data_IF_622693858272
#
_entry.id   IF_622693858272
#
_cell.length_a   1.000
_cell.length_b   1.000
_cell.length_c   1.000
_cell.angle_alpha   90.00
_cell.angle_beta   90.00
_cell.angle_gamma   90.00
#
_symmetry.space_group_name_H-M   'P 1'
#
loop_
_entity.id
_entity.type
_entity.pdbx_description
1 polymer ?
#
# COMPACT_ATOMS: atom_id res chain seq x y z
N UNK A 1 51.63 -35.56 59.90
CA UNK A 1 50.22 -34.49 59.98
C UNK A 1 50.58 -34.04 59.27
N UNK A 2 49.46 -34.23 58.33
CA UNK A 2 48.82 -33.57 56.91
C UNK A 2 47.44 -32.77 57.10
N UNK A 3 47.90 -31.83 56.68
CA UNK A 3 46.78 -30.35 56.52
C UNK A 3 46.07 -30.96 55.51
N UNK A 4 44.25 -30.62 55.59
CA UNK A 4 43.86 -30.78 54.59
C UNK A 4 43.19 -29.61 54.12
N UNK A 5 43.00 -28.85 53.37
CA UNK A 5 42.06 -27.63 53.70
C UNK A 5 40.90 -28.21 53.08
N UNK A 6 39.32 -27.60 53.71
CA UNK A 6 38.37 -27.55 53.36
C UNK A 6 37.98 -26.44 52.25
N UNK A 7 37.34 -27.05 50.81
CA UNK A 7 37.08 -26.13 50.10
C UNK A 7 35.34 -25.81 50.19
N UNK A 8 35.13 -24.41 50.54
CA UNK A 8 33.64 -24.28 50.56
C UNK A 8 33.34 -23.90 49.07
N UNK A 9 32.47 -24.51 48.84
CA UNK A 9 31.43 -24.23 47.95
C UNK A 9 30.55 -23.18 47.92
N UNK A 10 30.36 -22.19 46.96
CA UNK A 10 29.95 -20.94 47.40
C UNK A 10 29.02 -21.06 45.89
N UNK A 11 27.61 -21.84 46.61
CA UNK A 11 26.17 -21.70 45.18
C UNK A 11 25.79 -20.38 44.93
N UNK A 12 26.54 -20.14 43.70
CA UNK A 12 25.20 -18.53 43.09
C UNK A 12 23.85 -19.03 42.02
N UNK A 13 23.39 -18.81 43.40
CA UNK A 13 21.67 -18.74 42.84
C UNK A 13 21.58 -17.64 41.83
N UNK A 14 21.79 -18.59 40.15
CA UNK A 14 20.90 -17.39 39.46
C UNK A 14 19.51 -17.48 39.26
N UNK A 15 18.81 -16.19 39.85
CA UNK A 15 17.56 -16.03 39.72
C UNK A 15 17.55 -15.90 38.26
N UNK A 16 16.89 -16.89 37.09
CA UNK A 16 16.20 -16.27 36.00
C UNK A 16 15.04 -14.98 35.94
N UNK A 17 15.09 -14.32 35.49
CA UNK A 17 13.73 -13.21 35.71
C UNK A 17 13.41 -13.67 34.16
N UNK A 18 12.22 -14.45 34.21
CA UNK A 18 11.24 -14.42 32.92
C UNK A 18 10.68 -13.73 32.84
N UNK A 19 11.14 -12.35 32.01
CA UNK A 19 10.01 -11.34 31.51
C UNK A 19 9.27 -12.10 30.01
N UNK A 20 8.18 -12.22 31.00
CA UNK A 20 6.94 -12.30 29.79
C UNK A 20 6.92 -11.42 29.09
N UNK A 21 7.29 -11.48 28.08
CA UNK A 21 7.17 -10.34 27.09
C UNK A 21 5.27 -10.34 26.59
N UNK A 22 4.73 -9.99 27.16
CA UNK A 22 3.23 -9.09 27.15
C UNK A 22 3.20 -8.71 25.52
N UNK A 23 2.85 -10.08 25.14
CA UNK A 23 2.45 -9.71 23.35
C UNK A 23 1.36 -8.40 23.15
N UNK A 24 2.02 -7.39 22.80
CA UNK A 24 1.25 -6.05 22.41
C UNK A 24 0.50 -6.67 21.90
N UNK A 25 -1.20 -6.18 22.29
CA UNK A 25 -2.37 -6.80 21.93
C UNK A 25 -2.49 -6.55 20.54
N UNK A 26 -2.55 -7.54 19.70
CA UNK A 26 -2.44 -6.34 17.71
C UNK A 26 -3.68 -6.17 17.82
N UNK A 27 -3.73 -4.83 17.51
CA UNK A 27 -4.91 -4.10 17.23
C UNK A 27 -5.91 -4.24 16.51
N UNK A 28 -7.07 -4.54 16.56
CA UNK A 28 -7.69 -5.08 15.19
C UNK A 28 -8.04 -4.29 14.29
N UNK A 29 -7.61 -5.12 13.21
CA UNK A 29 -7.87 -4.09 11.58
C UNK A 29 -9.01 -2.95 11.72
N UNK A 30 -9.28 -1.97 10.73
CA UNK A 30 -10.29 -1.14 10.75
C UNK A 30 -10.43 -0.03 12.18
N UNK A 31 -9.24 -0.15 13.07
CA UNK A 31 -9.58 0.46 14.07
C UNK A 31 -8.53 1.72 13.93
N UNK A 32 -8.61 3.01 14.40
CA UNK A 32 -7.43 3.87 14.97
C UNK A 32 -7.06 3.99 16.42
N UNK A 33 -5.84 3.40 16.70
CA UNK A 33 -5.70 3.66 18.05
C UNK A 33 -5.72 5.40 18.86
N UNK A 34 -5.42 5.27 19.40
CA UNK A 34 -5.58 6.89 20.18
C UNK A 34 -4.66 7.77 19.61
N UNK A 35 -3.35 6.79 19.48
CA UNK A 35 -2.30 7.86 18.87
C UNK A 35 -2.10 8.05 17.59
N UNK A 36 -2.69 7.24 16.82
CA UNK A 36 -3.42 7.70 15.20
C UNK A 36 -4.21 8.35 15.33
N UNK A 37 -5.70 8.90 16.22
CA UNK A 37 -6.44 9.72 15.52
C UNK A 37 -5.59 11.01 16.22
N UNK A 38 -4.84 11.39 17.46
CA UNK A 38 -3.85 12.31 17.60
C UNK A 38 -3.02 12.98 16.49
N UNK A 39 -2.49 11.52 16.06
CA UNK A 39 -1.68 12.43 14.55
C UNK A 39 -2.44 12.25 13.16
N UNK A 40 -3.92 12.79 14.03
CA UNK A 40 -4.80 13.27 12.26
C UNK A 40 -4.61 11.87 11.17
N UNK A 41 -4.81 10.41 11.68
CA UNK A 41 -5.19 9.43 10.65
C UNK A 41 -6.33 9.49 10.71
N UNK A 42 -7.17 9.03 9.80
CA UNK A 42 -8.48 8.81 9.25
C UNK A 42 -8.65 7.08 8.60
N UNK A 43 -9.61 6.89 9.11
CA UNK A 43 -9.98 5.01 8.15
C UNK A 43 -10.56 5.50 6.90
N UNK A 44 -10.20 5.18 6.17
CA UNK A 44 -10.77 5.18 4.43
C UNK A 44 -11.82 4.02 4.27
N UNK A 45 -11.52 2.77 5.35
CA UNK A 45 -12.68 1.91 5.38
C UNK A 45 -12.87 1.46 7.08
N UNK A 46 -13.94 1.57 6.63
CA UNK A 46 -14.63 0.92 8.69
C UNK A 46 -14.54 -0.60 9.39
N UNK A 47 -14.07 -1.62 7.70
CA UNK A 47 -14.64 -2.61 7.73
C UNK A 47 -16.42 -3.46 7.48
N UNK A 48 -16.62 -2.10 7.08
CA UNK A 48 -18.75 -2.41 7.30
C UNK A 48 -19.15 -2.20 6.09
N UNK A 49 -18.83 -0.87 5.68
CA UNK A 49 -19.32 -0.22 5.10
C UNK A 49 -18.69 0.27 3.81
N UNK A 50 -19.38 0.53 2.41
CA UNK A 50 -18.86 1.04 1.42
C UNK A 50 -18.37 2.50 1.12
N UNK A 51 -19.13 3.43 2.23
CA UNK A 51 -18.91 4.66 2.13
C UNK A 51 -17.73 5.12 2.07
N UNK A 52 -17.88 6.01 1.51
CA UNK A 52 -16.65 6.63 1.13
C UNK A 52 -15.65 6.37 -0.08
N UNK A 53 -16.17 5.28 -0.61
CA UNK A 53 -15.80 4.40 -1.93
C UNK A 53 -16.86 4.48 -3.10
N UNK A 54 -16.51 4.59 -4.58
CA UNK A 54 -17.37 4.41 -5.65
C UNK A 54 -17.23 4.13 -6.53
N UNK A 55 -17.65 3.39 -7.82
CA UNK A 55 -16.55 3.09 -8.92
C UNK A 55 -15.93 3.96 -9.73
N UNK A 56 -14.75 4.28 -10.00
CA UNK A 56 -14.45 5.38 -11.22
C UNK A 56 -14.96 5.32 -12.05
N UNK A 57 -15.21 6.50 -12.50
CA UNK A 57 -16.12 7.23 -13.44
C UNK A 57 -17.69 7.17 -13.33
N UNK A 58 -17.97 6.78 -12.08
CA UNK A 58 -19.26 6.61 -11.29
C UNK A 58 -19.86 7.46 -9.94
N UNK A 59 -21.47 7.45 -10.35
CA UNK A 59 -21.91 8.45 -8.97
C UNK A 59 -21.57 7.14 -7.77
N UNK A 60 -21.70 5.94 -7.72
CA UNK A 60 -22.44 4.73 -6.70
C UNK A 60 -21.06 3.65 -6.54
N UNK A 61 -21.07 3.02 -5.32
CA UNK A 61 -20.39 1.78 -5.09
C UNK A 61 -20.72 0.97 -6.67
N UNK A 62 -20.07 0.27 -7.17
CA UNK A 62 -20.51 -0.87 -7.93
C UNK A 62 -21.26 -1.79 -7.37
N UNK A 63 -22.16 -2.29 -7.73
CA UNK A 63 -23.45 -3.56 -7.14
C UNK A 63 -22.57 -4.84 -7.33
N UNK A 64 -21.39 -4.83 -8.52
CA UNK A 64 -21.13 -6.37 -8.92
C UNK A 64 -19.01 -5.92 -8.46
N UNK A 65 -18.76 -7.58 -8.22
CA UNK A 65 -17.07 -7.37 -8.22
C UNK A 65 -16.39 -6.88 -7.02
N UNK A 66 -17.10 -6.16 -5.76
CA UNK A 66 -16.47 -5.49 -4.99
C UNK A 66 -17.48 -6.27 -3.82
N UNK A 67 -17.12 -6.62 -2.81
CA UNK A 67 -17.69 -6.74 -1.30
C UNK A 67 -17.05 -6.39 -0.26
N UNK A 68 -17.77 -6.63 1.05
CA UNK A 68 -17.51 -6.29 1.97
C UNK A 68 -17.62 -7.81 2.98
N UNK A 69 -15.97 -8.42 3.13
CA UNK A 69 -16.46 -10.02 3.46
C UNK A 69 -15.32 -10.03 4.76
N UNK A 70 -15.30 -10.42 5.94
CA UNK A 70 -14.78 -10.81 6.65
C UNK A 70 -13.35 -9.59 7.24
N UNK A 71 -14.61 -7.83 7.26
CA UNK A 71 -13.62 -6.94 7.96
C UNK A 71 -12.89 -6.34 6.59
N UNK A 72 -12.81 -6.97 5.17
CA UNK A 72 -11.78 -6.43 4.00
C UNK A 72 -13.16 -5.53 3.10
N UNK A 73 -12.62 -4.76 2.55
CA UNK A 73 -13.04 -4.63 1.03
C UNK A 73 -12.80 -5.78 -0.24
N UNK A 74 -13.03 -6.46 -0.59
CA UNK A 74 -12.93 -7.67 -1.19
C UNK A 74 -12.84 -7.58 -2.88
N UNK A 75 -11.92 -7.40 -3.85
CA UNK A 75 -12.45 -7.68 -4.96
C UNK A 75 -12.50 -9.32 -5.32
N UNK A 76 -14.30 -9.53 -5.95
CA UNK A 76 -14.38 -10.93 -5.49
C UNK A 76 -14.71 -11.28 -7.59
N UNK A 77 -15.29 -10.07 -8.08
CA UNK A 77 -15.38 -10.53 -9.61
C UNK A 77 -15.31 -9.34 -10.36
N UNK A 78 -15.61 -9.16 -11.74
CA UNK A 78 -14.93 -7.89 -12.30
C UNK A 78 -16.44 -7.06 -11.96
N UNK A 79 -15.88 -5.71 -11.34
CA UNK A 79 -16.52 -4.50 -10.92
C UNK A 79 -16.03 -3.14 -11.63
N UNK A 80 -14.92 -3.28 -12.34
CA UNK A 80 -14.15 -2.30 -12.11
C UNK A 80 -12.81 -1.36 -10.73
N UNK A 81 -12.26 -0.49 -11.42
CA UNK A 81 -11.49 0.11 -10.27
C UNK A 81 -12.54 1.16 -9.22
N UNK A 82 -12.23 0.70 -8.10
CA UNK A 82 -12.92 1.70 -6.87
C UNK A 82 -12.10 2.91 -6.80
N UNK A 83 -12.72 4.37 -6.51
CA UNK A 83 -11.87 5.24 -6.18
C UNK A 83 -12.61 5.43 -4.71
N UNK A 84 -11.68 6.42 -4.10
CA UNK A 84 -11.76 7.31 -2.72
C UNK A 84 -12.99 8.48 -3.18
N UNK A 85 -13.94 9.03 -2.38
CA UNK A 85 -14.82 9.80 -2.83
C UNK A 85 -14.55 11.76 -2.80
N UNK A 86 -13.44 11.22 -1.95
CA UNK A 86 -12.57 12.24 -1.28
C UNK A 86 -11.33 12.31 -1.95
N UNK A 87 -10.78 13.71 -2.19
CA UNK A 87 -9.10 13.55 -2.95
C UNK A 87 -8.12 14.05 -2.07
N UNK A 88 -6.98 13.76 -2.62
CA UNK A 88 -5.89 14.00 -1.53
C UNK A 88 -4.60 15.39 -2.34
N UNK A 89 -4.02 15.47 -1.18
CA UNK A 89 -2.77 16.10 -2.16
C UNK A 89 -1.18 16.01 -1.37
N UNK A 90 -1.30 15.97 -0.21
CA UNK A 90 0.04 15.54 0.34
C UNK A 90 -0.59 14.45 1.38
N UNK A 91 -0.32 13.08 1.69
CA UNK A 91 -0.77 12.35 2.66
C UNK A 91 0.29 11.21 2.41
N UNK A 92 0.01 10.62 3.58
CA UNK A 92 0.95 9.16 3.93
C UNK A 92 -1.02 8.19 4.32
N UNK A 93 -1.01 7.58 3.26
CA UNK A 93 -1.70 5.99 3.12
C UNK A 93 -0.89 4.39 3.28
N UNK A 94 -1.65 4.18 4.31
CA UNK A 94 -1.26 2.56 4.74
C UNK A 94 -2.47 1.92 4.97
N UNK A 95 -1.91 0.77 4.48
CA UNK A 95 -3.01 -0.81 4.53
C UNK A 95 -2.22 -1.67 4.56
N UNK A 96 -3.30 -2.65 4.50
CA UNK A 96 -2.87 -4.17 4.66
C UNK A 96 -3.96 -4.80 3.62
N UNK A 97 -3.22 -5.56 2.68
CA UNK A 97 -3.40 -6.27 1.54
C UNK A 97 -3.28 -7.48 1.56
N UNK A 98 -4.04 -8.94 1.05
CA UNK A 98 -3.53 -9.83 0.57
C UNK A 98 -4.38 -10.51 -0.93
N UNK A 99 -3.90 -11.07 -1.80
CA UNK A 99 -4.14 -11.61 -2.97
C UNK A 99 -3.63 -13.36 -3.04
N UNK A 100 -4.51 -13.74 -3.73
CA UNK A 100 -4.25 -15.23 -4.47
C UNK A 100 -3.72 -15.45 -5.11
N UNK A 101 -3.32 -16.57 -5.75
CA UNK A 101 -2.06 -17.16 -6.48
C UNK A 101 -2.19 -16.87 -7.87
N UNK A 102 -1.59 -16.14 -8.64
CA UNK A 102 -1.14 -15.20 -9.77
C UNK A 102 -2.51 -13.87 -9.95
N UNK A 103 -2.07 -13.49 -8.41
CA UNK A 103 -2.92 -12.23 -8.14
C UNK A 103 -2.25 -11.28 -8.71
N UNK A 104 -3.04 -10.28 -9.23
CA UNK A 104 -2.47 -8.60 -9.33
C UNK A 104 -3.64 -7.85 -9.10
N UNK A 105 -3.16 -6.58 -8.50
CA UNK A 105 -3.94 -5.75 -7.81
C UNK A 105 -3.16 -4.06 -7.92
N UNK A 106 -3.88 -3.62 -7.42
CA UNK A 106 -2.67 -2.24 -6.94
C UNK A 106 -3.37 -0.70 -6.33
N UNK A 107 -2.73 -0.10 -5.32
CA UNK A 107 -3.06 1.19 -5.22
C UNK A 107 -2.73 1.78 -6.14
N UNK A 108 -3.60 3.09 -7.08
CA UNK A 108 -3.18 4.38 -7.63
C UNK A 108 -3.50 5.14 -7.27
N UNK A 109 -2.91 6.32 -7.42
CA UNK A 109 -3.10 8.04 -6.69
C UNK A 109 -2.18 8.56 -7.78
N UNK A 110 -2.55 9.91 -7.70
CA UNK A 110 -2.56 11.23 -8.46
C UNK A 110 -3.63 10.32 -9.73
N UNK A 111 -4.67 10.17 -9.49
CA UNK A 111 -5.70 9.71 -10.61
C UNK A 111 -6.76 10.99 -10.54
N UNK A 112 -6.56 11.55 -12.10
CA UNK A 112 -7.58 12.36 -12.40
C UNK A 112 -8.70 11.24 -13.45
N UNK A 113 -10.18 11.63 -12.92
CA UNK A 113 -11.17 11.08 -13.84
C UNK A 113 -11.45 11.86 -14.71
N UNK A 114 -11.03 13.57 -14.73
CA UNK A 114 -11.11 14.33 -16.03
C UNK A 114 -10.26 14.55 -17.56
N UNK A 115 -9.02 13.30 -16.93
CA UNK A 115 -8.06 13.34 -18.22
C UNK A 115 -8.31 12.65 -19.20
N UNK A 116 -8.04 13.69 -20.34
CA UNK A 116 -8.44 12.93 -21.96
C UNK A 116 -7.28 12.05 -22.35
N UNK A 117 -8.38 11.53 -23.30
CA UNK A 117 -7.36 10.66 -23.76
C UNK A 117 -6.76 11.69 -25.25
N UNK A 118 -5.40 11.55 -25.32
CA UNK A 118 -4.73 12.12 -26.04
C UNK A 118 -5.28 11.64 -27.75
N UNK A 119 -6.07 10.42 -28.26
CA UNK A 119 -5.69 9.70 -29.23
C UNK A 119 -7.46 10.50 -30.05
N UNK A 120 -7.96 10.97 -29.06
CA UNK A 120 -9.72 11.16 -29.55
C UNK A 120 -10.49 12.75 -29.14
N UNK A 121 -9.36 13.57 -27.95
CA UNK A 121 -9.81 14.38 -26.84
C UNK A 121 -10.86 13.89 -26.05
N UNK A 122 -11.38 12.78 -25.85
CA UNK A 122 -12.40 12.94 -24.64
C UNK A 122 -11.74 12.23 -23.33
N UNK A 123 -12.51 12.25 -22.36
CA UNK A 123 -12.10 11.63 -21.31
C UNK A 123 -11.90 10.73 -21.38
N UNK A 124 -10.62 10.19 -20.90
CA UNK A 124 -10.06 8.94 -20.62
C UNK A 124 -10.98 7.63 -19.89
N UNK A 125 -11.54 6.52 -20.54
CA UNK A 125 -11.84 5.30 -19.50
C UNK A 125 -10.83 4.58 -18.76
N UNK A 126 -9.67 4.70 -19.25
CA UNK A 126 -8.32 4.18 -18.37
C UNK A 126 -8.21 4.88 -17.06
N UNK A 127 -8.37 4.48 -15.83
CA UNK A 127 -7.95 4.94 -14.42
C UNK A 127 -6.40 4.78 -14.74
N UNK A 128 -5.78 5.96 -14.80
CA UNK A 128 -4.35 6.19 -14.96
C UNK A 128 -3.92 7.09 -13.69
N UNK A 129 -2.82 6.79 -12.84
CA UNK A 129 -2.27 7.48 -11.75
C UNK A 129 -0.70 6.77 -11.37
N UNK A 130 0.11 7.26 -10.94
CA UNK A 130 1.01 6.52 -10.58
C UNK A 130 0.91 5.48 -8.98
N UNK A 131 1.44 4.09 -10.11
CA UNK A 131 0.59 2.92 -9.75
C UNK A 131 1.70 2.29 -8.17
N UNK A 132 1.69 2.38 -7.22
CA UNK A 132 2.14 0.83 -6.29
C UNK A 132 1.10 -0.56 -6.57
N UNK A 133 2.21 -1.38 -7.24
CA UNK A 133 1.96 -2.53 -7.24
C UNK A 133 1.61 -3.50 -6.21
N UNK A 134 0.91 -4.64 -6.92
CA UNK A 134 0.65 -5.64 -5.67
C UNK A 134 0.33 -7.07 -6.70
N UNK A 135 1.36 -7.86 -6.64
CA UNK A 135 1.82 -8.97 -7.75
C UNK A 135 2.06 -10.23 -6.84
N UNK A 136 1.73 -11.25 -7.32
CA UNK A 136 2.06 -12.47 -7.00
C UNK A 136 3.56 -12.79 -7.67
N UNK A 137 4.82 -11.91 -7.14
CA UNK A 137 5.95 -11.93 -7.82
C UNK A 137 6.45 -13.03 -8.49
N UNK A 138 5.97 -14.23 -7.61
CA UNK A 138 6.41 -15.94 -8.12
C UNK A 138 6.26 -16.76 -8.92
N UNK A 139 4.98 -15.90 -9.21
CA UNK A 139 3.98 -16.50 -10.14
C UNK A 139 4.74 -15.67 -11.92
N UNK A 140 4.83 -14.61 -11.83
CA UNK A 140 5.71 -13.67 -12.78
C UNK A 140 7.08 -13.49 -13.23
N UNK A 141 8.12 -14.77 -13.27
CA UNK A 141 9.39 -14.37 -13.51
C UNK A 141 9.59 -13.82 -14.34
N UNK A 142 9.17 -13.82 -15.43
CA UNK A 142 9.48 -12.58 -16.55
C UNK A 142 9.35 -11.20 -16.20
N UNK A 143 8.95 -11.03 -15.60
CA UNK A 143 8.80 -9.89 -15.46
C UNK A 143 10.10 -8.86 -15.36
N UNK A 144 10.13 -7.90 -15.52
CA UNK A 144 11.37 -7.22 -14.99
C UNK A 144 10.75 -6.29 -14.21
N UNK A 145 11.91 -5.93 -13.07
CA UNK A 145 11.64 -5.20 -11.54
C UNK A 145 10.72 -4.20 -11.12
N UNK A 146 10.82 -3.15 -12.03
CA UNK A 146 9.93 -2.14 -12.44
C UNK A 146 8.36 -2.35 -12.72
N UNK A 147 8.13 -3.78 -12.58
CA UNK A 147 6.48 -4.79 -12.74
C UNK A 147 6.28 -5.22 -11.42
N UNK A 148 7.34 -5.46 -10.43
CA UNK A 148 7.14 -6.23 -9.33
C UNK A 148 6.49 -5.64 -8.01
N UNK A 149 6.23 -6.39 -6.99
CA UNK A 149 5.53 -5.79 -6.12
C UNK A 149 6.16 -4.40 -5.49
N UNK A 150 5.49 -3.95 -5.26
CA UNK A 150 5.67 -2.19 -4.14
C UNK A 150 6.44 -1.55 -4.96
N UNK A 151 7.17 -1.62 -6.33
CA UNK A 151 7.43 -1.24 -7.56
C UNK A 151 6.50 0.03 -8.11
N UNK A 152 7.02 1.71 -8.22
CA UNK A 152 6.22 2.40 -9.04
C UNK A 152 6.19 1.66 -10.45
N UNK A 153 4.87 0.89 -10.52
CA UNK A 153 4.72 0.32 -11.91
C UNK A 153 4.71 0.36 -13.17
N UNK A 154 5.85 0.22 -13.81
CA UNK A 154 6.53 0.80 -15.19
C UNK A 154 7.64 1.47 -15.31
N UNK A 155 7.70 2.16 -14.34
CA UNK A 155 8.66 3.69 -13.84
C UNK A 155 9.84 3.19 -12.65
N UNK A 156 9.67 2.79 -11.61
CA UNK A 156 10.89 2.74 -10.83
C UNK A 156 10.95 1.33 -10.30
N UNK A 157 11.84 0.98 -9.82
CA UNK A 157 11.66 -0.64 -9.03
C UNK A 157 11.93 -0.56 -7.80
N UNK A 158 11.05 -1.25 -6.89
CA UNK A 158 11.20 -1.10 -5.58
C UNK A 158 12.29 -2.38 -5.26
N UNK A 159 13.65 -1.53 -4.51
CA UNK A 159 14.28 -2.19 -3.85
C UNK A 159 14.74 -2.87 -2.31
N UNK A 160 15.09 -4.09 -2.02
CA UNK A 160 14.63 -5.00 -1.03
C UNK A 160 13.37 -5.01 -0.59
N UNK A 161 12.47 -4.81 -1.30
CA UNK A 161 10.80 -5.56 -1.48
C UNK A 161 10.96 -7.29 -1.24
N UNK A 162 10.40 -7.44 0.19
CA UNK A 162 10.12 -8.81 0.34
C UNK A 162 8.64 -8.77 0.55
N UNK A 163 7.64 -9.08 -0.38
CA UNK A 163 6.70 -9.60 -0.22
C UNK A 163 5.80 -10.83 1.00
N UNK A 164 5.32 -11.18 1.74
CA UNK A 164 4.78 -12.33 2.00
C UNK A 164 4.15 -12.93 1.18
N UNK A 165 3.91 -14.20 1.53
CA UNK A 165 3.76 -15.47 0.55
C UNK A 165 1.98 -15.16 0.62
N UNK A 166 1.75 -15.53 -1.26
CA UNK A 166 -0.14 -15.41 -1.06
C UNK A 166 -0.77 -15.45 -0.02
N UNK A 167 -1.76 -15.13 -0.12
CA UNK A 167 -3.00 -15.34 1.11
C UNK A 167 -2.53 -14.62 2.56
N UNK A 168 -1.62 -14.36 2.63
CA UNK A 168 -0.95 -13.42 3.74
C UNK A 168 -1.02 -12.06 3.80
N UNK A 169 -1.48 -11.67 4.76
CA UNK A 169 -1.51 -9.72 4.63
C UNK A 169 0.16 -9.23 4.77
N UNK A 170 -0.01 -8.89 3.61
CA UNK A 170 1.38 -7.55 3.84
C UNK A 170 0.71 -6.21 4.04
N UNK A 171 1.66 -5.46 5.20
CA UNK A 171 1.24 -3.53 4.81
C UNK A 171 2.20 -3.02 4.47
N UNK A 172 1.33 -2.37 3.50
CA UNK A 172 1.87 -1.42 2.49
C UNK A 172 1.96 0.63 3.31
N UNK A 173 2.69 1.40 2.77
CA UNK A 173 2.48 2.80 2.86
C UNK A 173 2.75 3.37 1.72
N UNK A 174 2.30 4.47 1.44
CA UNK A 174 2.87 5.56 0.48
C UNK A 174 3.07 6.68 1.42
N UNK A 175 3.83 7.54 0.64
CA UNK A 175 4.14 8.68 1.10
C UNK A 175 4.31 9.73 0.08
N UNK A 176 3.16 10.93 0.26
CA UNK A 176 3.59 11.60 -1.02
C UNK A 176 3.21 13.39 0.15
N UNK A 177 4.57 13.73 -0.07
CA UNK A 177 4.84 15.42 0.31
C UNK A 177 5.34 15.92 -0.15
N UNK A 178 4.55 17.13 -0.87
CA UNK A 178 4.73 18.38 -2.02
C UNK A 178 5.49 17.23 -2.93
N UNK A 179 6.54 17.43 -3.75
CA UNK A 179 6.96 16.49 -4.70
C UNK A 179 7.63 15.40 -4.40
N UNK A 180 8.24 14.67 -3.12
CA UNK A 180 8.51 13.96 -2.78
C UNK A 180 7.57 12.18 -2.27
N UNK A 181 7.87 11.31 -2.96
CA UNK A 181 7.17 10.22 -2.79
C UNK A 181 7.78 9.13 -2.68
N UNK A 182 7.49 7.82 -1.51
CA UNK A 182 8.06 7.22 -1.00
C UNK A 182 7.22 5.71 -0.95
N UNK A 183 7.25 4.84 -1.33
CA UNK A 183 6.76 3.23 -1.35
C UNK A 183 7.29 2.58 -0.06
N UNK A 184 6.50 1.92 0.62
CA UNK A 184 7.02 1.33 1.89
C UNK A 184 6.32 -0.27 1.70
N UNK A 185 7.11 -1.49 1.94
CA UNK A 185 6.40 -2.40 2.14
C UNK A 185 7.20 -3.38 4.04
N UNK A 186 5.59 -4.13 4.23
CA UNK A 186 6.05 -4.32 5.40
C UNK A 186 7.30 -3.37 6.61
N UNK A 187 7.34 -2.35 6.63
CA UNK A 187 8.31 -1.53 7.35
C UNK A 187 9.45 -1.01 6.97
N UNK A 188 9.47 -1.67 5.37
CA UNK A 188 10.86 -1.12 4.57
C UNK A 188 10.57 -0.13 4.13
N UNK A 189 11.12 0.93 3.69
CA UNK A 189 11.14 1.80 2.69
C UNK A 189 11.93 1.46 1.51
N UNK A 190 11.20 0.73 0.42
CA UNK A 190 11.19 0.25 -0.83
C UNK A 190 12.00 1.23 -2.14
N UNK A 191 11.24 2.38 -2.02
CA UNK A 191 11.48 3.19 -3.06
C UNK A 191 11.20 4.85 -2.43
N UNK A 192 12.07 5.81 -3.43
CA UNK A 192 11.32 7.40 -3.05
C UNK A 192 11.72 7.63 -4.61
N UNK A 193 11.23 8.68 -4.50
CA UNK A 193 11.28 9.82 -6.06
C UNK A 193 10.97 11.13 -5.57
N UNK A 194 11.24 12.14 -6.31
CA UNK A 194 10.86 13.32 -6.59
C UNK A 194 10.32 13.96 -7.50
N UNK A 195 8.99 13.66 -7.82
CA UNK A 195 8.19 14.71 -8.90
C UNK A 195 8.79 15.92 -9.20
N UNK A 196 8.94 15.96 -10.80
CA UNK A 196 9.99 16.77 -11.61
C UNK A 196 11.17 17.03 -11.49
N UNK A 197 11.66 16.18 -11.05
CA UNK A 197 13.00 16.42 -10.90
C UNK A 197 13.70 15.85 -12.42
N UNK A 198 15.38 16.08 -12.98
CA UNK A 198 15.27 15.03 -14.15
C UNK A 198 15.30 13.54 -14.09
N UNK A 199 16.12 13.38 -13.11
CA UNK A 199 15.82 11.51 -12.74
C UNK A 199 14.99 11.18 -12.95
N UNK A 200 14.10 11.64 -12.51
CA UNK A 200 12.43 10.93 -12.73
C UNK A 200 11.84 11.83 -13.92
N UNK A 201 11.88 12.34 -14.39
CA UNK A 201 11.71 12.41 -15.65
C UNK A 201 12.21 12.05 -16.69
N UNK A 202 13.29 11.24 -16.52
CA UNK A 202 14.12 9.83 -17.45
C UNK A 202 13.51 8.70 -17.06
N UNK A 203 13.27 8.59 -15.73
CA UNK A 203 12.71 7.20 -15.43
C UNK A 203 10.66 6.83 -16.16
N UNK A 204 10.38 8.56 -16.53
CA UNK A 204 9.01 8.30 -16.67
C UNK A 204 9.23 8.04 -18.48
N UNK A 205 10.18 8.74 -18.69
CA UNK A 205 10.42 8.90 -20.30
C UNK A 205 10.98 7.41 -21.03
N UNK A 206 11.85 6.66 -19.54
CA UNK A 206 11.71 5.16 -20.14
C UNK A 206 10.72 4.24 -20.16
N UNK A 207 9.20 4.67 -19.34
CA UNK A 207 8.29 3.66 -18.73
C UNK A 207 6.83 4.04 -20.25
N UNK A 208 5.82 3.02 -19.58
CA UNK A 208 5.05 2.46 -20.45
C UNK A 208 4.35 4.09 -20.67
N UNK A 209 4.89 4.90 -19.88
CA UNK A 209 3.50 6.39 -19.68
C UNK A 209 4.72 7.45 -20.29
N UNK A 210 5.99 7.17 -20.95
CA UNK A 210 6.66 8.15 -21.79
C UNK A 210 5.61 9.41 -22.40
N UNK A 211 4.27 8.75 -23.36
CA UNK A 211 3.79 9.68 -23.99
C UNK A 211 2.46 10.01 -23.19
N UNK A 212 1.93 10.07 -22.35
CA UNK A 212 0.48 10.07 -21.35
C UNK A 212 0.85 11.78 -20.53
N UNK A 213 0.34 12.42 -21.70
CA UNK A 213 0.09 13.94 -20.94
C UNK A 213 -0.41 14.13 -19.62
N UNK A 214 0.60 14.76 -18.87
CA UNK A 214 0.05 15.19 -17.58
C UNK A 214 0.03 13.93 -16.12
N UNK A 215 0.89 12.72 -16.95
CA UNK A 215 1.28 11.42 -15.76
C UNK A 215 2.50 12.02 -14.57
N UNK A 216 2.30 11.27 -13.48
CA UNK A 216 2.96 11.79 -12.39
C UNK A 216 3.08 13.71 -12.07
N UNK A 217 1.54 14.27 -12.92
CA UNK A 217 1.56 15.82 -12.87
C UNK A 217 1.02 15.31 -11.09
N UNK A 218 1.32 16.40 -9.90
CA UNK A 218 1.04 16.76 -8.74
C UNK A 218 0.08 17.88 -8.39
N UNK A 219 -1.34 16.87 -8.46
CA UNK A 219 -2.38 17.64 -7.59
C UNK A 219 -3.28 16.94 -6.94
N UNK A 220 -4.51 17.75 -6.72
CA UNK A 220 -5.35 16.93 -5.55
C UNK A 220 -6.38 16.34 -6.58
N UNK A 221 -5.97 14.52 -6.32
CA UNK A 221 -6.78 13.81 -6.80
C UNK A 221 -6.92 12.31 -5.66
N UNK A 222 -7.38 11.39 -6.24
CA UNK A 222 -8.31 10.24 -5.75
C UNK A 222 -7.39 9.28 -5.45
N UNK A 223 -7.79 8.62 -4.39
CA UNK A 223 -6.98 7.09 -4.54
C UNK A 223 -7.82 6.09 -5.14
N UNK A 224 -7.14 5.43 -6.12
CA UNK A 224 -8.13 3.85 -6.18
C UNK A 224 -7.51 2.54 -6.31
N UNK A 225 -8.19 1.84 -6.01
CA UNK A 225 -7.87 0.42 -5.92
C UNK A 225 -8.20 -0.19 -7.15
N UNK A 226 -7.35 -1.32 -7.61
CA UNK A 226 -7.52 -0.93 -8.88
C UNK A 226 -7.74 -3.16 -8.90
N UNK A 227 -9.24 -3.38 -10.09
CA UNK A 227 -9.74 -4.29 -10.44
C UNK A 227 -8.63 -5.08 -11.65
N UNK A 228 -7.90 -6.01 -10.99
CA UNK A 228 -7.02 -6.63 -12.56
C UNK A 228 -7.46 -8.32 -12.30
N UNK A 229 -8.77 -8.70 -12.57
CA UNK A 229 -9.10 -10.13 -12.59
C UNK A 229 -9.20 -11.20 -11.40
N UNK A 230 -8.47 -10.72 -10.43
CA UNK A 230 -8.37 -12.19 -9.54
C UNK A 230 -8.85 -11.41 -8.06
N UNK A 231 -8.91 -12.06 -6.83
CA UNK A 231 -9.54 -12.04 -5.92
C UNK A 231 -8.39 -11.51 -5.10
N UNK A 232 -8.59 -10.03 -4.52
CA UNK A 232 -7.83 -9.21 -3.60
C UNK A 232 -8.42 -8.45 -2.53
N UNK A 233 -7.71 -8.41 -0.99
CA UNK A 233 -8.50 -8.17 0.08
C UNK A 233 -7.68 -6.76 0.09
N UNK A 234 -8.30 -6.16 0.84
CA UNK A 234 -8.11 -4.80 1.35
C UNK A 234 -8.44 -4.61 2.54
N UNK A 235 -7.81 -4.09 4.03
CA UNK A 235 -8.39 -3.64 5.11
C UNK A 235 -7.28 -2.83 5.90
N UNK A 236 -7.60 -2.09 6.97
CA UNK A 236 -7.02 -1.63 7.36
C UNK A 236 -6.35 -0.21 7.17
N UNK A 237 -7.36 0.17 6.13
CA UNK A 237 -6.71 1.58 5.39
C UNK A 237 -7.22 2.77 5.82
N UNK A 238 -6.16 3.35 6.26
CA UNK A 238 -5.82 5.15 6.66
C UNK A 238 -5.07 5.67 6.23
N UNK A 239 -5.48 6.81 6.51
CA UNK A 239 -4.93 8.31 5.81
C UNK A 239 -4.54 9.23 6.33
N UNK A 240 -3.91 10.20 6.47
CA UNK A 240 -3.66 11.09 7.29
C UNK A 240 -2.97 12.22 6.19
N UNK A 241 -3.58 13.15 6.24
CA UNK A 241 -3.00 14.53 5.25
C UNK A 241 -2.03 15.24 5.77
N UNK A 242 -0.99 16.01 5.19
CA UNK A 242 0.23 16.01 5.43
C UNK A 242 -0.02 17.42 4.93
N UNK A 243 0.36 18.44 6.48
CA UNK A 243 0.49 19.69 6.30
C UNK A 243 2.27 19.82 4.92
N UNK A 244 2.04 21.20 3.92
CA UNK A 244 2.82 21.73 3.16
C UNK A 244 4.10 21.85 3.82
#
# INVERSE_FOLDING_TARGET
>A
MMYVPKMVAIAALFAMVSGVMEAADAVSPNILTPAEKEAGWKLLFDGKTTEGWRGFQQESFPTNGWVVEAGCLKRNAKGGDLVTKETFLNFELSWEWKIVEKGNSGIKYLVDEARLDKKNGKVSKNALGNEYQMLDDANYPELGRKFLTASWYSVLEAKGAAPKPVGEFNLSKIVVNGNHGEHWLNGVKVLEYDLGSPATAELIAASNFKNVPGYAEKKKTLILLQDHGRDAWFRNMKIRELKP
#
